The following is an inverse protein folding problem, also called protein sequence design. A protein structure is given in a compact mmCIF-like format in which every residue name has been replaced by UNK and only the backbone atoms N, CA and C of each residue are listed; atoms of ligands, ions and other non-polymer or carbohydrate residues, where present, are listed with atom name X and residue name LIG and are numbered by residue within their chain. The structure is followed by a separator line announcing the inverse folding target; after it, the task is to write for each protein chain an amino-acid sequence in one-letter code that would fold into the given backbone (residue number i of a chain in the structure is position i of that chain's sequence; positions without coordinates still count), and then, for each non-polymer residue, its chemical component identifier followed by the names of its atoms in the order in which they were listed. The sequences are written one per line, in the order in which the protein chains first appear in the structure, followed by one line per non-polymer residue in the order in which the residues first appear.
data_IF_332710253784
#
_entry.id   IF_332710253784
#
_cell.length_a   1.000
_cell.length_b   1.000
_cell.length_c   1.000
_cell.angle_alpha   90.00
_cell.angle_beta   90.00
_cell.angle_gamma   90.00
#
_symmetry.space_group_name_H-M   'P 1'
#
loop_
_entity.id
_entity.type
_entity.pdbx_description
1 polymer ?
#
# COMPACT_ATOMS: atom_id res chain seq x y z
N UNK A 1 22.16 12.71 4.72
CA UNK A 1 22.84 12.21 3.01
C UNK A 1 21.81 12.42 2.15
N UNK A 2 21.98 13.85 1.51
CA UNK A 2 20.88 13.95 0.17
C UNK A 2 21.04 13.28 -0.83
N UNK A 3 20.54 12.02 -0.85
CA UNK A 3 20.28 11.12 -1.96
C UNK A 3 20.85 11.64 -3.48
N UNK A 4 20.06 12.73 -3.25
CA UNK A 4 19.32 13.59 -4.91
C UNK A 4 19.59 14.48 -5.45
N UNK A 5 20.73 14.63 -4.97
CA UNK A 5 20.97 16.13 -4.84
C UNK A 5 22.10 16.09 -6.70
N UNK A 6 22.00 15.37 -7.57
CA UNK A 6 22.47 16.03 -8.99
C UNK A 6 21.84 15.53 -10.06
N UNK A 7 20.99 16.16 -10.30
CA UNK A 7 19.91 16.36 -11.69
C UNK A 7 20.69 17.52 -12.44
N UNK A 8 20.93 16.80 -13.69
CA UNK A 8 21.39 17.80 -15.13
C UNK A 8 20.75 18.59 -15.35
N UNK A 9 22.03 19.89 -15.33
CA UNK A 9 21.28 21.18 -15.38
C UNK A 9 19.76 21.33 -16.08
N UNK A 10 19.79 20.58 -17.65
CA UNK A 10 18.74 20.70 -17.89
C UNK A 10 17.40 20.22 -17.55
N UNK A 11 17.48 18.99 -17.05
CA UNK A 11 15.83 18.67 -16.09
C UNK A 11 15.72 20.09 -14.43
N UNK A 12 17.28 20.66 -14.29
CA UNK A 12 16.92 21.91 -13.36
C UNK A 12 16.48 23.08 -14.03
N UNK A 13 16.62 23.27 -15.58
CA UNK A 13 15.81 24.51 -15.77
C UNK A 13 14.01 24.44 -16.49
N UNK A 14 14.36 22.97 -16.85
CA UNK A 14 13.14 22.41 -17.72
C UNK A 14 12.28 22.10 -15.94
N UNK A 15 12.68 21.60 -15.04
CA UNK A 15 11.59 21.63 -13.52
C UNK A 15 11.66 23.00 -13.08
N UNK A 16 12.17 23.85 -13.39
CA UNK A 16 11.79 25.18 -13.23
C UNK A 16 10.89 26.04 -13.67
N UNK A 17 10.72 25.61 -15.01
CA UNK A 17 9.28 26.51 -16.00
C UNK A 17 8.26 25.17 -16.36
N UNK A 18 8.40 24.19 -16.03
CA UNK A 18 7.15 23.45 -15.64
C UNK A 18 6.95 23.71 -14.01
N UNK A 19 7.44 24.23 -13.42
CA UNK A 19 7.03 24.58 -11.80
C UNK A 19 7.31 23.07 -11.09
N UNK A 20 7.96 22.34 -11.48
CA UNK A 20 8.41 20.77 -10.59
C UNK A 20 9.16 20.87 -9.13
N UNK A 21 10.08 22.13 -9.84
CA UNK A 21 10.42 22.39 -8.37
C UNK A 21 9.57 23.58 -7.46
N UNK A 22 8.82 23.95 -7.35
CA UNK A 22 7.83 23.96 -6.24
C UNK A 22 6.99 23.39 -6.25
N UNK A 23 6.82 22.42 -6.42
CA UNK A 23 5.85 21.10 -6.21
C UNK A 23 6.38 20.57 -5.41
N UNK A 24 7.97 20.42 -4.62
CA UNK A 24 8.77 19.86 -3.83
C UNK A 24 8.68 20.18 -2.41
N UNK A 25 8.20 21.30 -2.51
CA UNK A 25 8.25 22.10 -1.22
C UNK A 25 7.20 22.21 0.00
N UNK A 26 7.99 21.35 1.11
CA UNK A 26 6.76 21.57 2.27
C UNK A 26 5.46 21.28 2.26
N UNK A 27 5.29 19.74 1.94
CA UNK A 27 3.95 19.58 2.77
C UNK A 27 4.50 19.69 4.30
N UNK A 28 3.49 20.24 5.59
CA UNK A 28 3.63 20.59 6.60
C UNK A 28 2.96 19.23 7.68
N UNK A 29 3.83 18.40 7.26
CA UNK A 29 3.45 16.94 8.03
C UNK A 29 2.97 17.65 9.88
N UNK A 30 1.93 17.24 10.32
CA UNK A 30 1.88 16.92 11.51
C UNK A 30 2.75 16.39 12.29
N UNK A 31 3.65 17.04 13.23
CA UNK A 31 4.63 16.73 13.98
C UNK A 31 4.20 14.92 15.01
N UNK A 32 2.63 14.68 15.33
CA UNK A 32 2.33 13.43 15.40
C UNK A 32 2.47 12.24 14.54
N UNK A 33 2.94 12.38 13.37
CA UNK A 33 3.02 11.65 12.71
C UNK A 33 4.65 11.43 12.02
N UNK A 34 4.86 12.18 12.03
CA UNK A 34 6.66 12.23 12.24
C UNK A 34 7.44 10.81 12.14
N UNK A 35 6.71 10.21 13.75
CA UNK A 35 7.38 9.11 14.23
C UNK A 35 7.02 7.35 13.15
N UNK A 36 5.92 7.69 12.10
CA UNK A 36 5.92 6.85 11.28
C UNK A 36 6.65 7.17 10.12
N UNK A 37 6.87 8.35 9.55
CA UNK A 37 7.43 8.34 8.24
C UNK A 37 9.25 7.84 8.66
N UNK A 38 9.44 8.35 9.84
CA UNK A 38 10.60 7.88 10.08
C UNK A 38 11.28 6.08 10.27
N UNK A 39 10.10 5.92 11.15
CA UNK A 39 10.05 4.33 10.76
C UNK A 39 9.93 4.07 9.57
N UNK A 40 9.03 4.68 8.43
CA UNK A 40 8.93 3.45 7.04
C UNK A 40 10.23 4.28 6.26
N UNK A 41 10.95 5.22 6.80
CA UNK A 41 12.81 5.83 5.84
C UNK A 41 13.76 4.84 6.15
N UNK A 42 13.18 4.21 7.51
CA UNK A 42 14.49 3.16 8.20
C UNK A 42 14.06 2.13 7.58
N UNK A 43 13.09 1.25 7.54
CA UNK A 43 12.40 -0.05 7.77
C UNK A 43 11.61 -0.35 6.52
N UNK A 44 11.24 0.76 5.62
CA UNK A 44 10.64 0.39 4.21
C UNK A 44 9.24 -0.20 5.00
N UNK A 45 8.85 0.37 5.85
CA UNK A 45 6.86 -0.12 6.61
C UNK A 45 6.85 0.82 7.78
N UNK A 46 5.40 0.73 7.66
CA UNK A 46 4.77 1.02 8.85
C UNK A 46 3.81 0.77 9.84
N UNK A 47 3.35 0.05 10.85
CA UNK A 47 2.14 -0.08 11.71
C UNK A 47 1.32 1.07 12.45
N UNK A 48 0.63 1.47 11.92
CA UNK A 48 -0.22 2.27 12.82
C UNK A 48 -1.80 1.40 13.27
N UNK A 49 -1.31 1.34 14.49
CA UNK A 49 -1.81 0.45 15.57
C UNK A 49 -3.54 1.03 16.15
N UNK A 50 -4.20 0.22 16.29
CA UNK A 50 -5.30 0.61 16.17
C UNK A 50 -6.11 2.11 15.37
N UNK A 51 -5.48 2.18 14.07
CA UNK A 51 -6.15 2.80 13.22
C UNK A 51 -7.40 3.11 13.06
N UNK A 52 -8.63 2.11 13.19
CA UNK A 52 -10.07 1.96 13.19
C UNK A 52 -10.58 1.69 14.80
N UNK A 53 -11.32 2.21 15.16
CA UNK A 53 -12.23 1.42 16.46
C UNK A 53 -12.89 0.03 15.94
N UNK A 54 -13.27 -0.89 16.87
CA UNK A 54 -13.86 -1.85 17.09
C UNK A 54 -15.28 -2.02 15.87
N UNK A 55 -15.89 -0.59 16.24
CA UNK A 55 -17.08 -0.48 15.34
C UNK A 55 -17.00 -0.19 14.08
N UNK A 56 -16.17 0.49 13.94
CA UNK A 56 -15.76 0.64 12.17
C UNK A 56 -15.15 -0.25 11.65
N UNK A 57 -14.35 -1.24 12.09
CA UNK A 57 -13.99 -2.46 11.55
C UNK A 57 -15.15 -3.78 11.63
N UNK A 58 -15.91 -3.49 12.65
CA UNK A 58 -17.32 -4.34 12.02
C UNK A 58 -17.93 -3.66 11.05
N UNK A 59 -18.64 -2.57 10.71
CA UNK A 59 -19.16 -1.32 9.90
C UNK A 59 -18.57 -2.34 8.32
N UNK A 60 -17.29 -1.95 8.42
CA UNK A 60 -16.94 -2.67 7.31
C UNK A 60 -16.75 -3.70 6.70
N UNK A 61 -16.35 -5.09 8.01
CA UNK A 61 -16.15 -6.37 7.56
C UNK A 61 -18.09 -6.21 7.05
N UNK A 62 -18.93 -6.04 7.78
CA UNK A 62 -20.41 -6.16 7.61
C UNK A 62 -20.82 -5.60 6.03
N UNK A 63 -20.04 -4.62 5.76
CA UNK A 63 -20.18 -4.33 4.23
C UNK A 63 -19.64 -5.02 3.28
N UNK A 64 -18.59 -5.72 3.64
CA UNK A 64 -17.98 -6.59 2.79
C UNK A 64 -18.62 -7.96 2.46
N UNK A 65 -19.18 -8.34 3.49
CA UNK A 65 -20.09 -9.65 3.69
C UNK A 65 -21.21 -9.34 2.84
N UNK A 66 -22.22 -7.88 2.97
CA UNK A 66 -23.07 -7.57 1.91
C UNK A 66 -22.30 -7.33 0.82
N UNK A 67 -21.09 -6.77 0.15
CA UNK A 67 -20.97 -6.90 -1.37
C UNK A 67 -19.97 -8.45 -1.98
N UNK A 68 -19.87 -9.15 -1.00
CA UNK A 68 -19.71 -10.50 -1.19
C UNK A 68 -20.68 -11.30 -1.23
N UNK A 69 -22.35 -11.21 -0.90
CA UNK A 69 -23.69 -11.75 -1.49
C UNK A 69 -23.74 -11.98 -2.55
N UNK A 70 -23.70 -11.34 -3.32
CA UNK A 70 -23.41 -11.36 -4.88
C UNK A 70 -22.07 -11.33 -5.83
N UNK A 71 -22.06 -12.36 -7.30
CA UNK A 71 -20.70 -11.54 -7.97
C UNK A 71 -21.22 -10.27 -8.94
N UNK A 72 -22.26 -9.92 -8.99
CA UNK A 72 -22.25 -8.65 -9.48
C UNK A 72 -22.21 -7.95 -8.44
N UNK A 73 -22.45 -7.47 -7.09
CA UNK A 73 -22.32 -6.63 -6.73
C UNK A 73 -20.26 -6.59 -6.28
N UNK A 74 -19.71 -8.10 -5.89
CA UNK A 74 -18.67 -8.52 -5.50
C UNK A 74 -17.41 -8.14 -6.76
N UNK A 75 -17.79 -8.51 -8.29
CA UNK A 75 -16.96 -8.50 -9.45
C UNK A 75 -16.23 -10.02 -9.48
N UNK A 76 -16.14 -10.17 -10.36
CA UNK A 76 -15.07 -11.28 -10.70
C UNK A 76 -14.30 -11.97 -9.86
N UNK A 77 -13.50 -10.65 -9.69
CA UNK A 77 -12.27 -11.01 -8.67
C UNK A 77 -12.37 -11.70 -7.23
N UNK A 78 -13.94 -11.71 -6.58
CA UNK A 78 -14.38 -12.68 -5.79
C UNK A 78 -14.13 -14.20 -5.97
N UNK A 79 -14.33 -14.84 -7.30
CA UNK A 79 -14.04 -15.98 -7.45
C UNK A 79 -12.64 -17.02 -6.89
N UNK A 80 -11.77 -15.85 -7.03
CA UNK A 80 -10.22 -16.47 -6.81
C UNK A 80 -9.29 -15.44 -8.01
N UNK A 81 -8.30 -15.83 -7.50
CA UNK A 81 -7.01 -14.82 -8.07
C UNK A 81 -6.45 -15.26 -9.52
N UNK A 82 -6.17 -15.13 -10.66
CA UNK A 82 -6.06 -15.70 -12.01
C UNK A 82 -4.33 -16.38 -11.91
N UNK A 83 -3.93 -16.07 -11.07
CA UNK A 83 -2.33 -16.91 -10.89
C UNK A 83 -1.86 -17.19 -9.82
N UNK A 84 -0.96 -18.18 -9.41
CA UNK A 84 -0.35 -18.07 -7.68
C UNK A 84 -0.58 -16.94 -7.24
N UNK A 85 0.82 -15.88 -7.97
CA UNK A 85 0.76 -14.42 -7.48
C UNK A 85 -0.60 -14.18 -6.56
N UNK A 86 -1.31 -14.23 -7.27
CA UNK A 86 -2.39 -13.36 -7.11
C UNK A 86 -3.69 -14.21 -6.16
N UNK A 87 -3.07 -15.63 -6.06
CA UNK A 87 -3.94 -16.76 -4.85
C UNK A 87 -4.61 -17.21 -5.25
N UNK A 88 -5.29 -18.62 -6.23
CA UNK A 88 -6.34 -19.46 -6.34
C UNK A 88 -7.18 -19.27 -5.07
N UNK A 89 -7.24 -19.46 -4.08
CA UNK A 89 -8.27 -18.82 -3.09
C UNK A 89 -7.73 -17.59 -2.52
N UNK A 90 -7.57 -16.86 -3.05
CA UNK A 90 -7.67 -15.18 -2.66
C UNK A 90 -8.90 -14.77 -3.00
N UNK A 91 -9.74 -14.28 -2.41
CA UNK A 91 -10.74 -13.45 -3.24
C UNK A 91 -10.48 -11.76 -3.11
N UNK A 92 -11.19 -10.78 -3.97
CA UNK A 92 -10.91 -9.60 -3.64
C UNK A 92 -12.24 -8.86 -4.36
N UNK A 93 -12.67 -7.95 -3.61
CA UNK A 93 -13.44 -6.53 -3.82
C UNK A 93 -12.85 -5.46 -4.51
N UNK A 94 -12.51 -5.15 -5.81
CA UNK A 94 -12.25 -4.35 -6.33
C UNK A 94 -13.10 -3.16 -6.15
N UNK A 95 -11.80 -1.55 -6.37
CA UNK A 95 -13.35 -0.59 -6.65
C UNK A 95 -13.98 -0.37 -5.36
N UNK A 96 -13.81 -0.31 -4.09
CA UNK A 96 -14.44 -0.33 -2.70
C UNK A 96 -15.14 1.08 -2.86
N UNK A 97 -14.46 2.48 -2.93
CA UNK A 97 -15.00 3.31 -3.14
C UNK A 97 -16.26 3.37 -4.04
N UNK A 98 -16.27 2.93 -4.78
CA UNK A 98 -17.58 2.78 -6.02
C UNK A 98 -18.42 2.23 -5.60
N UNK A 99 -18.29 1.39 -4.21
CA UNK A 99 -19.61 0.43 -4.00
C UNK A 99 -20.05 0.86 -2.70
N UNK A 100 -19.25 0.91 -1.96
CA UNK A 100 -19.84 1.93 -0.78
C UNK A 100 -18.97 2.83 0.01
N UNK A 101 -19.74 4.13 0.81
CA UNK A 101 -19.16 5.41 1.47
C UNK A 101 -18.33 4.31 2.62
N UNK A 102 -18.29 3.39 3.53
CA UNK A 102 -18.10 2.52 4.47
C UNK A 102 -16.56 2.82 4.49
N UNK A 103 -16.35 2.63 3.47
CA UNK A 103 -14.33 2.28 2.90
C UNK A 103 -13.95 3.89 2.97
N UNK A 104 -14.87 4.86 2.84
CA UNK A 104 -14.03 6.58 2.70
C UNK A 104 -13.04 6.64 3.99
N UNK A 105 -13.15 6.46 5.35
CA UNK A 105 -12.41 6.52 6.02
C UNK A 105 -11.01 6.11 6.18
N UNK A 106 -11.13 4.60 5.41
CA UNK A 106 -9.66 3.85 5.28
C UNK A 106 -8.76 4.90 4.26
N UNK A 107 -9.61 5.62 3.22
CA UNK A 107 -8.62 5.69 2.30
C UNK A 107 -8.20 7.57 3.26
N UNK A 108 -8.81 8.27 3.62
CA UNK A 108 -9.22 9.51 4.46
C UNK A 108 -8.28 9.64 5.70
N UNK A 109 -7.80 8.51 6.27
CA UNK A 109 -7.06 8.05 7.67
C UNK A 109 -6.02 9.01 7.73
N UNK A 110 -6.10 10.32 8.80
CA UNK A 110 -4.93 11.14 8.93
C UNK A 110 -3.20 10.54 8.89
N UNK A 111 -3.01 9.54 9.38
CA UNK A 111 -1.64 9.34 9.38
C UNK A 111 -1.39 8.85 7.61
N UNK A 112 -2.44 7.82 6.95
CA UNK A 112 -2.22 7.64 5.56
C UNK A 112 -2.11 8.79 4.93
N UNK A 113 -2.90 9.57 4.66
CA UNK A 113 -2.41 10.84 4.03
C UNK A 113 -1.53 11.78 4.28
N UNK A 114 -1.02 11.41 5.60
CA UNK A 114 0.24 12.41 6.01
C UNK A 114 1.47 11.74 5.55
N UNK A 115 1.38 10.37 5.30
CA UNK A 115 2.41 9.76 5.22
C UNK A 115 2.54 9.60 3.10
N UNK A 116 1.18 9.63 2.79
CA UNK A 116 0.92 9.42 1.28
C UNK A 116 1.97 11.25 1.01
N UNK A 117 1.39 12.12 1.24
CA UNK A 117 1.73 13.89 1.33
C UNK A 117 3.50 13.99 1.66
N UNK A 118 3.74 13.19 2.39
CA UNK A 118 5.65 13.12 2.62
C UNK A 118 6.10 12.06 1.69
N UNK A 119 5.40 10.97 1.17
CA UNK A 119 6.15 10.13 0.35
C UNK A 119 6.07 10.70 -1.36
N UNK A 120 5.07 11.40 -2.22
CA UNK A 120 4.12 11.46 -3.03
C UNK A 120 4.23 13.07 -3.19
N UNK A 121 4.31 13.06 -4.31
CA UNK A 121 4.00 14.71 -5.00
C UNK A 121 2.87 15.29 -4.42
N UNK A 122 2.87 16.52 -4.55
CA UNK A 122 1.68 17.30 -4.04
C UNK A 122 0.58 16.64 -5.33
N UNK A 123 -0.71 16.58 -5.05
CA UNK A 123 -2.07 16.35 -5.67
C UNK A 123 -1.77 14.72 -6.15
N UNK A 124 -0.93 13.43 -5.22
CA UNK A 124 -1.33 12.27 -5.62
C UNK A 124 -3.01 12.02 -5.74
N UNK A 125 -2.99 10.80 -5.91
CA UNK A 125 -4.17 10.30 -6.36
C UNK A 125 -4.30 9.32 -5.81
N UNK A 126 -5.39 8.39 -5.82
CA UNK A 126 -6.09 7.34 -4.97
C UNK A 126 -5.52 6.04 -6.70
N UNK A 127 -4.80 5.31 -6.67
CA UNK A 127 -5.22 4.53 -7.69
C UNK A 127 -5.66 2.86 -7.52
N UNK A 128 -5.80 2.45 -6.24
CA UNK A 128 -6.99 1.94 -5.99
C UNK A 128 -7.02 1.28 -4.55
N UNK A 129 -8.17 1.25 -4.26
CA UNK A 129 -8.59 0.47 -2.68
C UNK A 129 -9.37 -1.06 -2.89
N UNK A 130 -9.56 -1.67 -2.09
CA UNK A 130 -9.86 -3.35 -2.81
C UNK A 130 -9.55 -4.11 -1.45
N UNK A 131 -10.61 -5.05 -1.06
CA UNK A 131 -10.73 -5.86 0.14
C UNK A 131 -9.75 -6.86 -0.70
N UNK A 132 -8.83 -7.89 0.14
CA UNK A 132 -8.37 -8.95 0.16
C UNK A 132 -8.52 -9.57 1.39
N UNK A 133 -9.05 -10.87 0.75
CA UNK A 133 -9.45 -11.98 1.40
C UNK A 133 -9.21 -13.40 1.24
N UNK A 134 -7.90 -13.53 2.03
CA UNK A 134 -7.00 -15.29 2.14
C UNK A 134 -8.22 -15.83 2.48
N UNK A 135 -8.73 -17.50 1.71
CA UNK A 135 -9.39 -18.41 2.36
C UNK A 135 -8.83 -19.47 3.03
N UNK A 136 -9.04 -20.53 3.87
CA UNK A 136 -8.31 -21.67 4.18
C UNK A 136 -7.57 -22.27 3.51
N UNK A 137 -6.07 -22.39 3.42
CA UNK A 137 -5.38 -23.17 2.83
C UNK A 137 -4.93 -22.80 1.49
N UNK A 138 -4.97 -21.14 0.89
CA UNK A 138 -4.49 -20.36 0.29
C UNK A 138 -3.04 -20.68 0.80
N UNK A 139 -1.89 -20.47 -0.66
CA UNK A 139 -0.69 -20.64 -0.18
C UNK A 139 0.06 -19.04 -0.47
N UNK A 140 1.46 -19.18 0.46
CA UNK A 140 1.66 -17.57 0.70
C UNK A 140 2.27 -17.23 -0.68
N UNK A 141 2.10 -15.99 -0.84
CA UNK A 141 2.33 -14.97 -1.94
C UNK A 141 4.40 -15.03 -2.14
N UNK A 142 4.75 -14.89 -3.19
CA UNK A 142 6.14 -15.19 -3.44
C UNK A 142 6.63 -13.32 -2.82
N UNK A 143 7.72 -13.37 -2.63
CA UNK A 143 8.06 -11.96 -2.32
C UNK A 143 8.35 -11.18 -2.87
N UNK A 144 8.02 -10.65 -3.28
CA UNK A 144 7.86 -8.99 -4.49
C UNK A 144 7.77 -7.68 -3.69
N UNK A 145 7.68 -6.89 -4.61
CA UNK A 145 7.73 -5.34 -4.03
C UNK A 145 6.58 -4.86 -5.05
N UNK A 146 5.39 -4.12 -5.43
CA UNK A 146 4.41 -3.56 -5.44
C UNK A 146 4.41 -2.43 -7.05
N UNK A 147 5.56 -1.88 -7.07
CA UNK A 147 6.30 -1.08 -7.97
C UNK A 147 6.79 -2.43 -9.06
N UNK A 148 6.75 -3.66 -9.22
CA UNK A 148 6.99 -4.52 -10.02
C UNK A 148 6.68 -4.26 -11.54
N UNK A 149 5.78 -3.05 -11.78
CA UNK A 149 4.84 -3.56 -13.18
C UNK A 149 5.93 -2.09 -13.70
N UNK A 150 6.54 -1.20 -12.72
CA UNK A 150 7.07 0.47 -12.75
C UNK A 150 8.69 -0.67 -13.82
N UNK A 151 9.27 0.16 -14.90
CA UNK A 151 10.56 -0.51 -15.97
C UNK A 151 11.35 0.49 -15.48
N UNK A 152 10.96 1.30 -14.74
CA UNK A 152 12.25 2.61 -14.44
C UNK A 152 13.39 1.77 -13.30
N UNK A 153 14.22 2.47 -13.44
CA UNK A 153 15.56 1.73 -12.85
C UNK A 153 15.97 2.10 -11.48
N UNK A 154 15.76 1.27 -10.59
CA UNK A 154 16.13 1.73 -9.23
C UNK A 154 17.81 2.22 -9.02
N UNK A 155 18.22 3.07 -8.04
CA UNK A 155 17.29 3.71 -7.27
C UNK A 155 16.68 5.45 -7.57
N UNK A 156 15.44 5.09 -7.60
CA UNK A 156 13.96 5.89 -7.60
C UNK A 156 13.47 6.08 -6.78
N UNK A 157 12.54 7.56 -6.62
CA UNK A 157 11.37 7.84 -5.48
C UNK A 157 10.87 6.72 -5.81
N UNK A 158 9.83 6.59 -4.44
CA UNK A 158 8.33 6.44 -4.75
C UNK A 158 7.70 6.25 -6.28
N UNK A 159 6.93 6.07 -7.01
CA UNK A 159 6.08 5.80 -7.57
C UNK A 159 4.77 5.77 -7.04
N UNK A 160 4.32 5.55 -5.54
CA UNK A 160 3.39 4.95 -4.79
C UNK A 160 3.75 4.48 -3.73
N UNK A 161 2.96 4.69 -3.12
CA UNK A 161 2.80 4.48 -1.48
C UNK A 161 2.10 3.12 -1.22
N UNK A 162 3.34 2.23 -1.61
CA UNK A 162 3.07 0.80 -1.09
C UNK A 162 4.17 0.50 -0.72
N UNK A 163 4.92 0.58 0.62
CA UNK A 163 6.63 0.62 0.27
C UNK A 163 6.93 -0.34 0.88
N UNK A 164 8.07 -0.93 -0.04
CA UNK A 164 9.14 -1.89 -0.05
C UNK A 164 10.76 -1.52 0.36
N UNK A 165 10.84 -2.36 1.10
CA UNK A 165 12.66 -1.68 1.18
C UNK A 165 13.81 -1.25 0.18
N UNK A 166 14.55 -0.57 0.10
CA UNK A 166 15.18 -0.69 -1.19
C UNK A 166 16.49 -1.06 0.14
N UNK A 167 16.48 -1.91 0.97
CA UNK A 167 17.55 -2.66 1.41
C UNK A 167 17.53 -3.85 1.64
N UNK A 168 17.77 -4.87 0.46
CA UNK A 168 17.52 -6.30 0.90
C UNK A 168 19.05 -6.54 -0.66
N UNK A 169 19.50 -6.32 0.18
CA UNK A 169 20.39 -6.73 -1.34
C UNK A 169 21.99 -7.61 -0.15
N UNK A 170 21.97 -7.38 1.08
CA UNK A 170 22.94 -8.41 2.04
C UNK A 170 22.59 -8.87 3.24
N UNK A 171 21.95 -10.12 3.09
CA UNK A 171 21.65 -11.23 4.25
C UNK A 171 22.16 -12.42 3.49
N UNK A 172 23.00 -12.84 4.42
CA UNK A 172 23.19 -14.45 3.97
C UNK A 172 22.10 -15.01 4.66
N UNK A 173 21.33 -16.25 3.75
CA UNK A 173 20.71 -16.98 3.99
C UNK A 173 21.58 -18.61 4.76
N UNK A 174 20.90 -19.24 5.48
CA UNK A 174 20.06 -20.17 5.19
C UNK A 174 18.69 -19.86 6.22
N UNK A 175 17.84 -19.29 5.66
CA UNK A 175 16.36 -20.20 5.66
C UNK A 175 16.06 -21.25 6.43
N UNK A 176 15.77 -21.36 7.06
CA UNK A 176 15.63 -22.79 7.95
C UNK A 176 13.68 -22.82 8.03
N UNK A 177 13.07 -23.69 7.18
CA UNK A 177 11.29 -23.97 6.71
C UNK A 177 10.93 -24.48 8.44
N UNK A 178 11.79 -25.12 9.13
CA UNK A 178 10.89 -26.25 10.33
C UNK A 178 11.19 -25.40 11.39
N UNK A 179 11.20 -24.00 12.09
CA UNK A 179 11.31 -23.15 13.01
C UNK A 179 10.18 -22.17 13.31
N UNK A 180 9.19 -22.24 12.49
CA UNK A 180 8.28 -21.33 12.55
C UNK A 180 6.62 -22.48 12.28
N UNK A 181 6.48 -22.54 13.54
CA UNK A 181 4.82 -23.57 13.44
C UNK A 181 3.85 -22.54 12.52
N UNK A 182 3.44 -22.91 11.51
CA UNK A 182 2.33 -21.90 11.14
C UNK A 182 1.63 -21.06 11.76
N UNK A 183 1.39 -19.66 11.90
CA UNK A 183 0.25 -19.36 13.14
C UNK A 183 -1.17 -19.52 12.59
N UNK A 184 -1.75 -20.28 13.59
CA UNK A 184 -3.14 -20.22 13.46
C UNK A 184 -3.81 -19.74 12.70
N UNK A 185 -4.48 -20.19 11.70
CA UNK A 185 -5.37 -19.45 10.75
C UNK A 185 -6.08 -18.20 11.52
N UNK A 186 -5.66 -17.20 11.02
CA UNK A 186 -6.32 -15.93 11.55
C UNK A 186 -7.79 -16.19 10.96
N UNK A 187 -8.48 -15.40 12.27
CA UNK A 187 -10.11 -15.28 12.01
C UNK A 187 -10.12 -14.41 11.06
N UNK A 188 -10.54 -15.20 9.82
CA UNK A 188 -11.16 -13.88 8.92
C UNK A 188 -9.75 -13.08 8.72
N UNK A 189 -8.91 -12.90 7.85
CA UNK A 189 -7.58 -11.88 7.83
C UNK A 189 -8.13 -11.39 6.99
N UNK A 190 -9.03 -10.45 7.14
CA UNK A 190 -9.47 -9.17 6.12
C UNK A 190 -8.31 -7.99 5.78
N UNK A 191 -7.80 -7.93 5.06
CA UNK A 191 -7.30 -6.93 4.48
C UNK A 191 -7.39 -5.39 3.36
N UNK A 192 -7.57 -4.54 3.72
CA UNK A 192 -8.12 -3.60 2.95
C UNK A 192 -6.75 -2.22 2.58
N UNK A 193 -6.23 -2.84 1.17
CA UNK A 193 -5.47 -2.48 0.30
C UNK A 193 -5.72 -1.06 -0.06
N UNK A 194 -4.72 -0.18 0.47
CA UNK A 194 -4.85 1.45 -0.33
C UNK A 194 -3.49 1.24 -0.97
N UNK A 195 -3.61 1.75 -2.37
CA UNK A 195 -2.26 1.97 -3.03
C UNK A 195 -2.68 3.14 -3.38
N UNK A 196 -2.00 4.58 -3.60
CA UNK A 196 -1.78 6.11 -3.55
C UNK A 196 -0.56 5.89 -4.80
N UNK A 197 -0.99 6.46 -5.98
CA UNK A 197 0.19 6.95 -7.14
C UNK A 197 0.14 8.63 -7.90
N UNK A 198 1.38 8.73 -8.29
CA UNK A 198 1.04 9.50 -9.07
C UNK A 198 1.63 9.44 -10.43
N UNK A 199 1.18 9.52 -11.61
CA UNK A 199 1.50 9.00 -13.23
C UNK A 199 1.74 10.33 -13.71
#
# INVERSE_FOLDING_TARGET
MDFWSSQPRNSLTINKQVGADRRIGETKIDPQYHKYIEHTIEHGYVIIENAFTPAAVDEANAELRRLSATPIAAGPAAAGGRNEFEGLKTRRIYALLNKSRTFDAFALHPAVVALNDFFLDPNWLLSTLHSITSQPGEDSQTLHHDDGAITVPRPHKPFGSVSSPSSCASLPSPWQPDRCPPPPPPPFSLFIRITASRF
#
